data_IF_627229105279
#
_entry.id   IF_627229105279
#
_cell.length_a   1.000
_cell.length_b   1.000
_cell.length_c   1.000
_cell.angle_alpha   90.00
_cell.angle_beta   90.00
_cell.angle_gamma   90.00
#
_symmetry.space_group_name_H-M   'P 1'
#
loop_
_entity.id
_entity.type
_entity.pdbx_description
1 polymer ?
#
# COMPACT_ATOMS: atom_id res chain seq x y z
N UNK A 1 8.90 24.65 2.57
CA UNK A 1 8.24 26.11 3.09
C UNK A 1 6.88 25.82 3.32
N UNK A 2 5.85 24.94 2.70
CA UNK A 2 4.80 24.76 2.83
C UNK A 2 4.12 24.38 3.93
N UNK A 3 5.12 23.37 4.51
CA UNK A 3 5.09 22.44 5.60
C UNK A 3 4.90 23.62 6.73
N UNK A 4 6.09 24.49 6.74
CA UNK A 4 6.19 25.23 7.40
C UNK A 4 5.71 26.47 7.87
N UNK A 5 4.56 27.06 6.70
CA UNK A 5 3.53 28.11 6.85
C UNK A 5 2.15 27.90 7.50
N UNK A 6 2.37 25.97 7.41
CA UNK A 6 1.24 24.64 8.39
C UNK A 6 1.20 25.29 9.92
N UNK A 7 2.85 25.37 9.71
CA UNK A 7 3.33 24.79 11.28
C UNK A 7 2.76 26.38 12.71
N UNK A 8 2.07 27.37 11.56
CA UNK A 8 1.83 28.56 12.23
C UNK A 8 0.85 28.15 13.38
N UNK A 9 0.80 28.84 14.37
CA UNK A 9 -0.42 28.56 15.55
C UNK A 9 -1.70 28.52 15.35
N UNK A 10 -2.15 29.46 14.18
CA UNK A 10 -3.56 29.09 13.40
C UNK A 10 -3.50 28.51 12.20
N UNK A 11 -2.28 27.54 11.54
CA UNK A 11 -2.93 27.04 10.98
C UNK A 11 -3.04 25.59 11.39
N UNK A 12 -1.88 24.88 12.10
CA UNK A 12 -2.01 23.99 12.62
C UNK A 12 -3.34 23.29 13.73
N UNK A 13 -3.46 24.32 14.60
CA UNK A 13 -4.23 24.60 15.90
C UNK A 13 -6.16 24.39 15.35
N UNK A 14 -6.23 25.09 13.78
CA UNK A 14 -6.92 25.14 12.56
C UNK A 14 -8.13 25.92 13.43
N UNK A 15 -7.26 27.41 14.07
CA UNK A 15 -8.02 28.58 14.26
C UNK A 15 -7.68 29.54 13.52
N UNK A 16 -7.74 29.37 11.91
CA UNK A 16 -7.82 30.53 11.12
C UNK A 16 -9.33 30.34 10.88
N UNK A 17 -9.52 31.62 9.54
CA UNK A 17 -10.73 31.65 8.74
C UNK A 17 -10.50 30.30 8.07
N UNK A 18 -12.09 29.86 7.54
CA UNK A 18 -12.29 28.85 6.56
C UNK A 18 -11.46 29.23 5.50
N UNK A 19 -11.52 30.49 4.65
CA UNK A 19 -10.51 30.61 3.71
C UNK A 19 -9.36 30.51 3.80
N UNK A 20 -8.43 30.88 5.04
CA UNK A 20 -7.05 30.31 5.18
C UNK A 20 -6.73 29.20 5.19
N UNK A 21 -7.83 28.37 5.84
CA UNK A 21 -7.38 26.71 6.10
C UNK A 21 -7.87 26.44 5.01
N UNK A 22 -8.21 26.04 4.15
CA UNK A 22 -8.25 26.21 2.59
C UNK A 22 -7.02 26.44 1.69
N UNK A 23 -6.93 27.97 2.07
CA UNK A 23 -4.85 28.04 1.52
C UNK A 23 -4.27 27.02 1.96
N UNK A 24 -4.31 26.28 3.20
CA UNK A 24 -3.20 25.39 3.49
C UNK A 24 -3.05 24.48 3.30
N UNK A 25 -4.51 23.74 3.02
CA UNK A 25 -4.76 22.60 2.75
C UNK A 25 -4.44 22.89 1.25
N UNK A 26 -4.52 23.62 0.14
CA UNK A 26 -4.09 23.53 -1.01
C UNK A 26 -2.36 23.75 -1.27
N UNK A 27 -1.89 24.26 -0.73
CA UNK A 27 -0.40 24.63 0.17
C UNK A 27 -0.38 23.02 0.43
N UNK A 28 -0.63 22.94 0.82
CA UNK A 28 0.03 20.64 2.06
C UNK A 28 0.05 19.96 0.97
N UNK A 29 -1.17 20.15 -0.31
CA UNK A 29 -1.32 19.10 -1.05
C UNK A 29 -0.45 19.35 -2.82
N UNK A 30 0.06 20.58 -2.45
CA UNK A 30 1.27 20.95 -3.54
C UNK A 30 2.48 20.26 -2.98
N UNK A 31 2.63 20.59 -1.84
CA UNK A 31 3.40 20.17 -1.02
C UNK A 31 3.92 18.03 -1.34
N UNK A 32 2.81 17.63 -0.84
CA UNK A 32 2.74 16.22 -1.22
C UNK A 32 3.18 15.49 -2.46
N UNK A 33 2.71 16.60 -3.48
CA UNK A 33 2.59 16.10 -4.65
C UNK A 33 4.11 16.18 -5.24
N UNK A 34 4.70 17.87 -4.65
CA UNK A 34 6.14 18.12 -5.12
C UNK A 34 7.16 17.00 -4.11
N UNK A 35 6.89 16.39 -3.40
CA UNK A 35 7.84 15.16 -2.30
C UNK A 35 8.09 13.95 -3.17
N UNK A 36 6.55 13.32 -2.99
CA UNK A 36 6.35 12.32 -4.23
C UNK A 36 6.69 12.29 -5.36
N UNK A 37 6.68 13.57 -5.94
CA UNK A 37 7.99 13.26 -7.36
C UNK A 37 9.15 13.08 -6.92
N UNK A 38 9.56 14.29 -6.42
CA UNK A 38 11.16 13.67 -5.71
C UNK A 38 11.41 12.10 -5.21
N UNK A 39 10.76 11.96 -4.51
CA UNK A 39 11.11 10.35 -4.61
C UNK A 39 10.92 9.97 -5.27
N UNK A 40 9.87 9.74 -6.19
CA UNK A 40 9.75 8.88 -7.36
C UNK A 40 11.20 9.10 -8.19
N UNK A 41 11.59 10.13 -8.32
CA UNK A 41 12.69 10.53 -9.19
C UNK A 41 14.26 10.55 -8.69
N UNK A 42 14.30 10.29 -7.15
CA UNK A 42 15.21 10.21 -6.49
C UNK A 42 15.62 7.98 -6.55
N UNK A 43 14.21 7.80 -6.21
CA UNK A 43 14.74 6.44 -6.48
C UNK A 43 14.61 6.19 -7.51
N UNK A 44 13.82 5.95 -8.70
CA UNK A 44 14.33 6.03 -10.15
C UNK A 44 15.92 6.22 -10.28
N UNK A 45 16.37 7.19 -10.12
CA UNK A 45 17.77 7.56 -10.07
C UNK A 45 18.64 6.64 -9.11
N UNK A 46 18.20 6.10 -8.00
CA UNK A 46 19.10 4.95 -7.43
C UNK A 46 19.49 4.17 -7.66
N UNK A 47 17.85 3.21 -8.27
CA UNK A 47 17.96 2.01 -8.70
C UNK A 47 18.65 1.77 -10.21
N UNK A 48 18.02 2.80 -11.00
CA UNK A 48 18.77 2.87 -12.90
C UNK A 48 20.42 3.55 -12.71
N UNK A 49 20.63 4.18 -11.90
CA UNK A 49 22.34 5.40 -12.28
C UNK A 49 22.38 5.62 -13.69
N UNK A 50 23.30 4.96 -14.45
CA UNK A 50 23.97 5.26 -15.73
C UNK A 50 22.42 5.23 -16.33
N UNK A 51 21.29 4.41 -16.20
CA UNK A 51 20.38 3.80 -17.67
C UNK A 51 19.24 5.15 -16.86
N UNK A 52 19.07 5.94 -16.09
CA UNK A 52 17.70 6.71 -15.83
C UNK A 52 17.54 7.62 -16.55
N UNK A 53 16.21 7.72 -17.18
CA UNK A 53 16.17 8.81 -17.94
C UNK A 53 15.06 9.44 -17.03
N UNK A 54 14.57 10.94 -16.83
CA UNK A 54 13.88 11.80 -16.03
C UNK A 54 12.66 11.44 -17.00
N UNK A 55 12.66 11.28 -18.58
CA UNK A 55 11.02 10.86 -19.17
C UNK A 55 10.76 9.79 -19.52
N UNK A 56 11.20 8.59 -18.61
CA UNK A 56 11.05 7.36 -19.21
C UNK A 56 10.91 6.77 -18.04
N UNK A 57 11.39 6.63 -17.02
CA UNK A 57 11.22 6.20 -15.31
C UNK A 57 10.37 6.76 -14.51
N UNK A 58 9.08 6.57 -15.34
CA UNK A 58 8.34 6.68 -13.68
C UNK A 58 8.16 5.81 -13.08
N UNK A 59 8.55 5.64 -11.52
CA UNK A 59 8.40 5.03 -10.64
C UNK A 59 7.28 5.76 -10.03
N UNK A 60 5.57 5.06 -10.23
CA UNK A 60 4.35 5.76 -9.22
C UNK A 60 4.58 5.24 -7.49
N UNK A 61 4.80 6.14 -7.10
CA UNK A 61 4.00 6.44 -5.54
C UNK A 61 2.63 5.69 -5.52
N UNK A 62 2.79 4.12 -4.37
CA UNK A 62 1.79 3.69 -4.25
C UNK A 62 0.30 4.66 -3.82
N UNK A 63 0.48 5.54 -3.72
CA UNK A 63 -0.61 6.90 -3.16
C UNK A 63 -1.01 8.23 -3.64
N UNK A 64 -2.47 7.85 -4.12
CA UNK A 64 -2.99 8.95 -4.72
C UNK A 64 -3.98 10.18 -4.39
N UNK A 65 -3.87 11.20 -3.97
CA UNK A 65 -4.41 12.48 -3.39
C UNK A 65 -5.28 12.97 -3.96
N UNK A 66 -6.30 12.93 -4.30
CA UNK A 66 -7.38 13.82 -5.43
C UNK A 66 -7.09 14.92 -5.28
N UNK A 67 -7.84 15.80 -3.65
CA UNK A 67 -7.75 17.17 -3.09
C UNK A 67 -7.37 17.30 -2.14
N UNK A 68 -6.72 17.93 -1.42
CA UNK A 68 -6.76 17.80 0.30
C UNK A 68 -7.60 17.87 1.24
N UNK A 69 -8.77 18.05 0.19
CA UNK A 69 -10.67 17.48 0.88
C UNK A 69 -10.72 15.99 0.90
N UNK A 70 -10.22 15.06 0.43
CA UNK A 70 -10.18 13.78 0.03
C UNK A 70 -9.39 13.01 0.80
N UNK A 71 -9.49 11.73 1.08
CA UNK A 71 -8.27 10.81 2.02
C UNK A 71 -7.55 10.22 0.94
N UNK A 72 -6.43 10.06 0.96
CA UNK A 72 -5.45 9.06 0.24
C UNK A 72 -6.06 7.94 -0.11
N UNK A 73 -5.92 7.97 -1.18
CA UNK A 73 -6.59 6.54 -1.73
C UNK A 73 -5.20 5.31 -2.40
N UNK A 74 -4.96 4.46 -2.38
CA UNK A 74 -3.71 3.17 -2.40
C UNK A 74 -4.47 3.02 -4.59
N UNK A 75 -3.16 3.54 -4.70
CA UNK A 75 -3.27 2.95 -6.43
C UNK A 75 -3.58 1.26 -6.64
N UNK A 76 -4.11 1.13 -7.54
CA UNK A 76 -4.95 -0.40 -7.46
C UNK A 76 -3.70 -0.83 -8.61
N UNK A 77 -2.77 -1.75 -8.39
CA UNK A 77 -1.80 -2.80 -9.13
C UNK A 77 -2.76 -3.88 -10.14
N UNK A 78 -3.00 -3.48 -11.58
CA UNK A 78 -4.32 -4.12 -12.29
C UNK A 78 -2.80 -5.20 -12.74
N UNK A 79 -3.34 -6.78 -12.77
CA UNK A 79 -2.58 -7.93 -13.09
C UNK A 79 -3.41 -8.54 -14.51
N UNK A 80 -2.60 -8.36 -15.87
CA UNK A 80 -3.76 -8.84 -16.48
C UNK A 80 -2.78 -9.94 -17.46
N UNK A 81 -4.12 -11.20 -17.59
CA UNK A 81 -3.33 -12.25 -17.91
C UNK A 81 -2.94 -12.47 -19.52
N UNK A 82 -3.44 -11.71 -20.19
CA UNK A 82 -3.08 -11.48 -21.56
C UNK A 82 -2.04 -10.86 -21.78
N UNK A 83 -1.35 -9.91 -21.34
CA UNK A 83 -0.30 -9.11 -21.19
C UNK A 83 0.61 -9.83 -20.41
N UNK A 84 0.58 -10.99 -19.68
CA UNK A 84 1.22 -11.75 -18.63
C UNK A 84 2.19 -10.17 -18.15
N UNK A 85 1.71 -9.67 -17.22
CA UNK A 85 1.76 -8.35 -16.51
C UNK A 85 2.84 -8.93 -15.38
N UNK A 86 3.71 -8.43 -15.70
CA UNK A 86 4.82 -8.34 -13.95
C UNK A 86 4.64 -7.16 -13.41
N UNK A 87 4.95 -6.83 -12.14
CA UNK A 87 4.90 -5.60 -11.70
C UNK A 87 5.64 -5.64 -10.43
N UNK A 88 6.80 -4.62 -10.68
CA UNK A 88 8.06 -5.09 -9.43
C UNK A 88 7.32 -3.35 -8.88
N UNK A 89 7.66 -3.74 -7.05
CA UNK A 89 7.16 -2.62 -6.35
C UNK A 89 8.84 -2.54 -5.52
N UNK A 90 8.93 -1.13 -4.95
CA UNK A 90 10.01 -0.74 -4.52
C UNK A 90 9.61 -0.34 -3.06
N UNK A 91 9.98 -0.81 -1.96
CA UNK A 91 9.84 -0.63 -0.52
C UNK A 91 10.88 -0.01 -0.12
N UNK A 92 10.55 1.69 0.25
CA UNK A 92 11.99 2.06 0.87
C UNK A 92 12.09 2.16 2.35
N UNK A 93 12.93 2.01 3.19
CA UNK A 93 13.08 2.07 4.44
C UNK A 93 13.78 3.48 5.10
N UNK A 94 13.45 4.68 5.29
CA UNK A 94 13.49 5.83 5.70
C UNK A 94 13.96 5.79 7.01
N UNK A 95 14.18 5.21 7.67
CA UNK A 95 14.85 5.00 8.93
C UNK A 95 16.07 4.50 9.51
N UNK A 96 17.05 4.80 10.20
CA UNK A 96 18.59 4.35 10.68
C UNK A 96 18.63 3.17 11.10
N UNK A 97 17.40 2.16 11.13
CA UNK A 97 17.34 0.76 12.02
C UNK A 97 16.56 0.07 10.96
N UNK A 98 17.38 -1.31 10.71
CA UNK A 98 15.97 -2.48 9.96
C UNK A 98 15.27 -2.40 10.82
N UNK A 99 14.08 -2.66 9.78
CA UNK A 99 12.66 -3.38 10.09
C UNK A 99 11.94 -4.00 9.63
N UNK A 100 11.13 -4.78 10.38
CA UNK A 100 10.33 -5.94 9.44
C UNK A 100 8.92 -5.81 9.88
N UNK A 101 7.88 -5.44 9.23
CA UNK A 101 7.07 -4.57 8.59
C UNK A 101 6.05 -5.29 7.77
N UNK A 102 4.80 -5.48 7.69
CA UNK A 102 3.69 -5.74 7.21
C UNK A 102 3.36 -4.88 5.63
N UNK A 103 3.66 -5.04 4.69
CA UNK A 103 2.98 -3.37 3.98
C UNK A 103 1.71 -4.28 2.94
N UNK A 104 1.21 -3.31 2.47
CA UNK A 104 -0.24 -4.05 2.03
C UNK A 104 -0.24 -3.47 0.82
N UNK A 105 -0.77 -4.10 -0.25
CA UNK A 105 -0.63 -3.55 -1.73
C UNK A 105 -2.33 -4.27 -2.08
N UNK A 106 -2.69 -2.75 -3.06
CA UNK A 106 -4.06 -3.25 -3.23
C UNK A 106 -3.58 -3.60 -5.13
N UNK A 107 -4.30 -5.28 -4.71
CA UNK A 107 -4.12 -5.93 -6.66
C UNK A 107 -5.32 -6.21 -6.85
N UNK A 108 -5.64 -6.51 -8.63
CA UNK A 108 -6.92 -6.67 -8.89
C UNK A 108 -7.18 -8.06 -9.12
N UNK A 109 -6.35 -8.56 -8.57
CA UNK A 109 -6.61 -10.57 -8.82
C UNK A 109 -6.41 -10.99 -7.16
N UNK A 110 -6.61 -11.89 -7.10
CA UNK A 110 -6.31 -13.18 -5.67
C UNK A 110 -5.00 -13.83 -6.28
N UNK A 111 -5.35 -14.18 -7.50
CA UNK A 111 -3.96 -15.45 -8.27
C UNK A 111 -2.29 -14.52 -8.28
N UNK A 112 -1.79 -14.44 -7.28
CA UNK A 112 -0.92 -13.36 -7.47
C UNK A 112 0.26 -14.40 -6.30
N UNK A 113 1.50 -14.04 -7.06
CA UNK A 113 2.57 -14.93 -6.12
C UNK A 113 3.61 -13.68 -6.08
N UNK A 114 4.61 -13.86 -4.98
CA UNK A 114 5.68 -12.68 -4.87
C UNK A 114 7.05 -13.36 -4.42
N UNK A 115 7.51 -12.66 -5.94
CA UNK A 115 9.36 -12.92 -5.40
C UNK A 115 10.26 -11.88 -5.18
N UNK A 116 11.25 -12.11 -4.49
CA UNK A 116 12.09 -11.32 -4.22
C UNK A 116 13.25 -11.80 -4.44
N UNK A 117 14.53 -11.16 -5.12
CA UNK A 117 16.07 -12.02 -5.75
C UNK A 117 15.77 -12.69 -6.51
N UNK A 118 14.33 -12.55 -7.37
CA UNK A 118 13.69 -13.87 -8.33
C UNK A 118 13.34 -15.14 -7.73
N UNK A 119 13.49 -15.17 -6.48
CA UNK A 119 12.85 -15.94 -5.89
C UNK A 119 11.67 -15.91 -4.87
N UNK A 120 10.47 -17.12 -4.86
CA UNK A 120 9.52 -17.09 -4.38
C UNK A 120 9.39 -16.94 -2.94
N UNK A 121 8.92 -16.28 -2.41
CA UNK A 121 8.44 -15.81 -0.99
C UNK A 121 7.05 -16.40 -0.18
N UNK A 122 7.35 -17.07 0.86
CA UNK A 122 6.61 -17.76 1.85
C UNK A 122 5.38 -16.47 2.37
N UNK A 123 6.36 -15.36 2.90
CA UNK A 123 5.65 -14.53 3.87
C UNK A 123 4.58 -13.25 2.95
N UNK A 124 3.84 -13.79 2.31
CA UNK A 124 2.60 -13.19 1.71
C UNK A 124 1.15 -13.95 2.37
N UNK A 125 0.37 -12.98 1.92
CA UNK A 125 -1.25 -13.44 2.39
C UNK A 125 -2.19 -12.50 1.43
N UNK A 126 -3.19 -12.75 1.10
CA UNK A 126 -4.37 -12.10 0.32
C UNK A 126 -5.44 -11.75 1.01
N UNK A 127 -5.91 -10.64 1.52
CA UNK A 127 -7.23 -10.54 1.63
C UNK A 127 -8.52 -10.06 1.03
N UNK A 128 -9.60 -9.93 1.29
CA UNK A 128 -10.48 -9.55 0.60
C UNK A 128 -10.45 -7.86 0.50
N UNK A 129 -10.74 -7.24 -0.16
CA UNK A 129 -10.91 -5.98 -0.07
C UNK A 129 -11.86 -5.42 0.68
N UNK A 130 -13.03 -5.16 1.23
CA UNK A 130 -14.25 -5.12 1.82
C UNK A 130 -14.68 -3.55 1.52
N UNK A 131 -15.90 -3.36 0.32
CA UNK A 131 -15.91 -2.25 0.50
C UNK A 131 -16.51 -1.56 1.32
N UNK A 132 -17.04 0.14 1.59
CA UNK A 132 -17.06 0.82 2.69
C UNK A 132 -18.11 0.81 4.10
N UNK A 133 -17.80 1.09 4.79
CA UNK A 133 -18.71 0.84 6.24
C UNK A 133 -20.25 0.34 5.96
N UNK A 134 -20.83 1.12 5.24
CA UNK A 134 -22.09 0.57 4.73
C UNK A 134 -22.49 -0.73 4.32
N UNK A 135 -21.31 -1.50 3.81
CA UNK A 135 -21.67 -2.50 2.81
C UNK A 135 -20.93 -3.99 3.40
N UNK A 136 -21.61 -5.00 3.95
CA UNK A 136 -20.83 -6.34 4.29
C UNK A 136 -20.05 -7.41 3.08
N UNK A 137 -20.09 -6.43 1.91
CA UNK A 137 -20.02 -7.28 0.56
C UNK A 137 -18.44 -6.98 0.42
N UNK A 138 -17.60 -7.65 -0.64
CA UNK A 138 -16.47 -7.38 -0.79
C UNK A 138 -16.68 -6.76 -2.29
N UNK A 139 -15.69 -6.10 -2.10
CA UNK A 139 -15.08 -4.95 -3.37
C UNK A 139 -14.88 -6.11 -4.93
N UNK A 140 -15.76 -5.85 -6.12
CA UNK A 140 -15.39 -6.68 -6.89
C UNK A 140 -13.75 -6.29 -7.14
N UNK A 141 -13.06 -7.23 -7.83
CA UNK A 141 -11.66 -6.98 -8.50
C UNK A 141 -10.44 -6.26 -7.74
N UNK A 142 -10.85 -6.68 -6.64
CA UNK A 142 -10.05 -5.57 -5.81
C UNK A 142 -9.27 -6.36 -3.89
N UNK A 143 -8.22 -7.09 -4.15
CA UNK A 143 -7.69 -7.65 -3.35
C UNK A 143 -6.58 -7.00 -2.29
N UNK A 144 -6.57 -7.02 -1.15
CA UNK A 144 -4.97 -6.75 0.00
C UNK A 144 -4.22 -7.69 -0.25
N UNK A 145 -3.32 -7.61 -0.95
CA UNK A 145 -1.65 -8.71 -1.14
C UNK A 145 -1.13 -7.97 0.31
N UNK A 146 -0.61 -8.85 1.44
CA UNK A 146 0.07 -8.80 2.71
C UNK A 146 1.45 -9.35 2.09
N UNK A 147 2.73 -8.43 2.32
CA UNK A 147 3.72 -9.46 2.65
C UNK A 147 4.51 -8.43 4.01
N UNK A 148 5.47 -9.49 4.42
CA UNK A 148 5.76 -9.42 5.19
C UNK A 148 7.54 -8.98 4.82
N UNK A 149 7.78 -7.65 5.30
CA UNK A 149 8.83 -7.03 4.64
C UNK A 149 9.83 -6.97 5.60
N UNK A 150 11.41 -7.17 5.38
CA UNK A 150 12.59 -7.57 6.15
C UNK A 150 13.26 -6.42 5.45
N UNK A 151 13.52 -5.43 6.08
CA UNK A 151 14.19 -4.35 5.21
C UNK A 151 15.27 -3.53 6.01
N UNK A 152 16.44 -3.08 5.32
CA UNK A 152 17.82 -2.73 6.08
C UNK A 152 17.24 -1.12 6.75
N UNK A 153 18.04 -0.30 7.05
CA UNK A 153 18.43 0.85 6.93
C UNK A 153 18.46 1.93 6.28
N UNK A 154 17.76 2.64 5.58
CA UNK A 154 17.89 3.84 4.48
C UNK A 154 18.10 2.69 3.45
N UNK A 155 17.38 1.59 3.53
CA UNK A 155 17.67 0.81 1.94
C UNK A 155 16.08 1.18 1.40
N UNK A 156 16.18 0.63 -0.10
CA UNK A 156 15.30 -0.03 -1.19
C UNK A 156 15.05 -1.58 -1.13
N UNK A 157 14.13 -1.66 -1.29
CA UNK A 157 13.89 -3.69 -1.10
C UNK A 157 12.97 -3.74 -2.62
N UNK A 158 13.09 -4.57 -3.36
CA UNK A 158 12.62 -4.86 -4.36
C UNK A 158 11.70 -5.98 -3.97
N UNK A 159 10.28 -6.28 -4.54
CA UNK A 159 9.66 -7.32 -4.81
C UNK A 159 8.84 -7.45 -6.20
N UNK A 160 8.77 -8.36 -6.60
CA UNK A 160 7.61 -7.87 -8.35
C UNK A 160 6.82 -9.42 -7.61
N UNK A 161 5.95 -8.51 -8.23
CA UNK A 161 4.58 -9.25 -8.44
C UNK A 161 4.02 -9.91 -9.75
N UNK A 162 3.79 -11.49 -9.29
CA UNK A 162 3.71 -12.03 -10.94
C UNK A 162 2.09 -12.25 -10.69
N UNK A 163 1.50 -12.96 -11.82
CA UNK A 163 -0.03 -13.65 -11.95
C UNK A 163 0.36 -15.10 -11.84
N UNK A 164 -0.29 -15.79 -10.91
CA UNK A 164 -0.03 -17.10 -10.40
C UNK A 164 -1.04 -17.82 -12.19
N UNK A 165 -0.32 -18.61 -12.81
CA UNK A 165 -1.09 -19.08 -13.72
C UNK A 165 -0.36 -20.64 -13.60
N UNK A 166 0.18 -20.95 -13.07
CA UNK A 166 0.72 -22.27 -12.63
C UNK A 166 1.46 -22.93 -11.46
N UNK A 167 2.14 -21.21 -10.84
CA UNK A 167 2.56 -21.64 -9.25
C UNK A 167 1.50 -21.50 -8.37
N UNK A 168 2.13 -21.93 -7.48
CA UNK A 168 0.71 -21.79 -5.93
C UNK A 168 0.64 -20.02 -5.47
N UNK A 169 0.09 -19.85 -5.72
CA UNK A 169 -0.78 -18.40 -5.09
C UNK A 169 -0.64 -18.33 -3.85
N UNK A 170 -0.07 -16.53 -3.32
CA UNK A 170 0.14 -16.50 -2.14
C UNK A 170 -1.79 -17.07 -1.10
N UNK A 171 -1.37 -17.84 -0.13
CA UNK A 171 -2.34 -18.08 0.69
C UNK A 171 -3.31 -17.16 0.95
N UNK A 172 -5.06 -17.39 0.59
CA UNK A 172 -5.74 -16.74 0.86
C UNK A 172 -6.21 -16.90 2.46
N UNK A 173 -6.72 -15.19 2.88
CA UNK A 173 -7.47 -15.35 4.32
C UNK A 173 -8.70 -15.90 4.09
N UNK A 174 -8.58 -17.08 5.72
CA UNK A 174 -9.91 -17.78 5.97
C UNK A 174 -10.47 -16.54 6.84
N UNK A 175 -11.89 -16.19 6.75
CA UNK A 175 -12.27 -15.78 7.56
C UNK A 175 -13.75 -16.44 8.01
N UNK A 176 -13.92 -16.42 9.15
CA UNK A 176 -14.91 -17.30 9.91
C UNK A 176 -15.94 -15.87 10.40
N UNK A 177 -17.25 -15.90 10.17
CA UNK A 177 -17.83 -14.83 10.94
C UNK A 177 -18.61 -15.82 11.55
N UNK A 178 -18.71 -15.38 13.29
CA UNK A 178 -19.62 -15.77 14.31
C UNK A 178 -20.34 -15.03 14.40
N UNK A 179 -22.04 -15.84 14.56
CA UNK A 179 -22.89 -14.50 14.73
C UNK A 179 -23.21 -15.15 15.99
N UNK A 180 -23.97 -13.99 17.15
CA UNK A 180 -24.06 -14.58 18.37
C UNK A 180 -25.39 -15.38 18.56
N UNK A 181 -26.41 -15.40 17.67
CA UNK A 181 -27.13 -16.44 17.76
C UNK A 181 -27.11 -18.13 17.03
N UNK A 182 -25.64 -17.95 16.53
CA UNK A 182 -25.44 -19.41 16.32
C UNK A 182 -23.89 -19.85 17.20
N UNK A 183 -24.63 -20.37 18.50
CA UNK A 183 -23.38 -20.85 18.95
C UNK A 183 -23.33 -22.33 18.56
N UNK A 184 -22.16 -22.41 18.57
CA UNK A 184 -21.08 -23.74 17.88
C UNK A 184 -21.93 -25.00 18.72
N UNK A 185 -22.55 -25.87 18.02
CA UNK A 185 -22.97 -26.85 18.78
C UNK A 185 -21.66 -27.78 19.57
N UNK A 186 -21.46 -27.93 20.65
CA UNK A 186 -20.52 -28.77 21.60
C UNK A 186 -19.79 -29.31 20.62
N UNK A 187 -18.07 -28.62 20.53
CA UNK A 187 -16.96 -29.75 20.07
C UNK A 187 -16.05 -28.66 21.41
N UNK A 188 -15.79 -30.09 22.31
CA UNK A 188 -14.74 -29.26 22.93
C UNK A 188 -12.95 -28.77 21.93
N UNK A 189 -13.33 -27.83 21.42
CA UNK A 189 -11.54 -27.72 20.85
C UNK A 189 -12.03 -25.13 21.52
N UNK A 190 -10.63 -25.45 21.81
CA UNK A 190 -10.39 -24.38 22.38
C UNK A 190 -10.06 -23.24 20.91
N UNK A 191 -11.10 -22.39 20.73
CA UNK A 191 -10.70 -21.66 19.44
C UNK A 191 -10.32 -20.19 20.25
N UNK A 192 -8.95 -20.22 19.56
CA UNK A 192 -7.48 -19.24 19.86
C UNK A 192 -8.03 -18.05 19.13
N UNK A 193 -8.91 -16.90 19.68
CA UNK A 193 -8.93 -15.81 18.83
C UNK A 193 -7.54 -15.17 19.29
N UNK A 194 -7.01 -14.84 17.86
CA UNK A 194 -5.37 -14.31 17.83
C UNK A 194 -6.25 -12.89 16.63
N UNK A 195 -6.52 -11.70 17.29
CA UNK A 195 -6.43 -10.20 16.79
C UNK A 195 -4.74 -9.87 16.83
N UNK A 196 -4.71 -9.51 15.59
CA UNK A 196 -3.37 -8.67 15.47
C UNK A 196 -3.77 -7.00 14.94
#
# INVERSE_FOLDING_TARGET
RNLGVFQHHDGITGTSKDHVVNDYGSKLETAIKSAQNVMEHSAAYLLYQNDYSADNDSLLSNMHLKSFESLPRRKLITLDSQAQTIKVVYIYNPTDQRRIQIVKILVSTHQVFVTSNNQPIDSCQIDPKWSGRKSNMMAKNKFELLILVNIEAYSLKEYTIHLSTTQQSCPLTTIEYMNEKDKPMESSGYFIFLVL
#
